data_IF_962857106915
#
_entry.id   IF_962857106915
#
_cell.length_a   1.000
_cell.length_b   1.000
_cell.length_c   1.000
_cell.angle_alpha   90.00
_cell.angle_beta   90.00
_cell.angle_gamma   90.00
#
_symmetry.space_group_name_H-M   'P 1'
#
loop_
_entity.id
_entity.type
_entity.pdbx_description
1 polymer ?
#
# COMPACT_ATOMS: atom_id res chain seq x y z
N UNK A 1 5.41 -53.20 -15.04
CA UNK A 1 5.53 -52.14 -14.97
C UNK A 1 4.30 -51.79 -15.74
N UNK A 2 3.62 -50.04 -15.17
CA UNK A 2 2.33 -49.28 -15.16
C UNK A 2 1.07 -50.30 -14.49
N UNK A 3 0.12 -49.13 -13.50
CA UNK A 3 -0.15 -48.19 -13.66
C UNK A 3 -0.72 -47.39 -12.21
N UNK A 4 0.28 -46.76 -11.65
CA UNK A 4 -0.62 -45.81 -10.25
C UNK A 4 -0.22 -44.48 -10.77
N UNK A 5 -0.75 -43.63 -11.62
CA UNK A 5 -0.48 -41.71 -11.65
C UNK A 5 -1.96 -41.70 -11.28
N UNK A 6 -2.14 -41.89 -10.22
CA UNK A 6 -3.19 -41.32 -9.19
C UNK A 6 -2.71 -40.98 -7.63
N UNK A 7 -1.80 -39.36 -8.06
CA UNK A 7 -2.14 -38.58 -6.74
C UNK A 7 -1.43 -37.19 -7.32
N UNK A 8 -0.94 -36.85 -8.59
CA UNK A 8 -0.58 -35.28 -9.11
C UNK A 8 -1.48 -34.43 -9.31
N UNK A 9 -2.59 -34.22 -9.14
CA UNK A 9 -3.85 -33.49 -9.62
C UNK A 9 -4.49 -32.87 -8.14
N UNK A 10 -4.20 -33.39 -7.14
CA UNK A 10 -4.33 -32.04 -6.02
C UNK A 10 -4.14 -30.94 -5.95
N UNK A 11 -3.73 -30.10 -7.28
CA UNK A 11 -3.67 -28.93 -7.61
C UNK A 11 -4.95 -28.58 -7.09
N UNK A 12 -4.73 -27.08 -5.88
CA UNK A 12 -6.15 -26.57 -5.68
C UNK A 12 -6.26 -25.57 -6.96
N UNK A 13 -7.50 -25.65 -7.06
CA UNK A 13 -8.02 -25.02 -8.31
C UNK A 13 -8.35 -23.53 -7.43
N UNK A 14 -7.27 -22.77 -7.38
CA UNK A 14 -7.54 -21.61 -7.36
C UNK A 14 -8.82 -20.83 -8.34
N UNK A 15 -10.02 -20.76 -7.90
CA UNK A 15 -10.80 -20.29 -9.34
C UNK A 15 -10.17 -18.93 -10.11
N UNK A 16 -10.05 -19.03 -11.11
CA UNK A 16 -9.71 -18.06 -12.40
C UNK A 16 -9.92 -16.98 -11.99
N UNK A 17 -11.11 -16.54 -10.82
CA UNK A 17 -11.66 -15.22 -10.25
C UNK A 17 -10.80 -14.62 -9.26
N UNK A 18 -10.48 -15.79 -8.73
CA UNK A 18 -9.68 -15.60 -7.15
C UNK A 18 -8.34 -15.04 -7.56
N UNK A 19 -7.52 -15.39 -8.60
CA UNK A 19 -5.99 -15.83 -9.35
C UNK A 19 -6.42 -13.99 -9.90
N UNK A 20 -7.71 -13.26 -10.43
CA UNK A 20 -7.06 -12.35 -10.97
C UNK A 20 -7.75 -11.07 -9.96
N UNK A 21 -8.64 -11.40 -8.86
CA UNK A 21 -8.40 -10.69 -8.24
C UNK A 21 -7.28 -10.50 -7.31
N UNK A 22 -6.53 -11.32 -6.82
CA UNK A 22 -5.56 -11.37 -5.96
C UNK A 22 -4.28 -10.61 -6.81
N UNK A 23 -4.10 -10.62 -8.53
CA UNK A 23 -2.98 -9.46 -9.23
C UNK A 23 -3.94 -8.16 -9.11
N UNK A 24 -5.26 -7.89 -8.68
CA UNK A 24 -5.76 -6.93 -9.09
C UNK A 24 -5.34 -5.85 -7.81
N UNK A 25 -5.22 -6.83 -6.73
CA UNK A 25 -5.06 -5.89 -5.63
C UNK A 25 -3.70 -5.79 -5.03
N UNK A 26 -2.74 -6.48 -5.81
CA UNK A 26 -0.78 -6.64 -6.01
C UNK A 26 -1.03 -5.32 -6.76
N UNK A 27 -1.56 -5.38 -7.51
CA UNK A 27 -1.52 -3.92 -8.22
C UNK A 27 -1.52 -2.78 -7.96
N UNK A 28 -3.37 -2.64 -7.25
CA UNK A 28 -3.43 -1.57 -6.24
C UNK A 28 -2.16 -1.24 -5.40
N UNK A 29 -1.58 -2.21 -4.67
CA UNK A 29 -1.07 -2.01 -3.30
C UNK A 29 0.40 -1.00 -4.50
N UNK A 30 0.65 -1.44 -5.29
CA UNK A 30 1.57 -1.12 -5.91
C UNK A 30 1.74 0.84 -6.56
N UNK A 31 0.82 0.59 -6.85
CA UNK A 31 -0.20 1.69 -6.84
C UNK A 31 0.01 3.08 -6.19
N UNK A 32 -0.61 2.13 -5.10
CA UNK A 32 -0.79 3.12 -3.30
C UNK A 32 0.19 3.87 -3.16
N UNK A 33 1.91 2.35 -3.30
CA UNK A 33 3.03 3.08 -2.74
C UNK A 33 3.88 4.06 -3.79
N UNK A 34 3.74 3.59 -5.14
CA UNK A 34 3.83 4.65 -5.94
C UNK A 34 3.28 6.29 -5.58
N UNK A 35 2.15 6.40 -5.41
CA UNK A 35 1.23 8.12 -5.13
C UNK A 35 2.02 8.43 -3.83
N UNK A 36 2.28 7.62 -2.42
CA UNK A 36 2.96 7.98 -1.74
C UNK A 36 4.49 8.65 -1.56
N UNK A 37 4.92 7.96 -2.64
CA UNK A 37 6.60 8.21 -3.01
C UNK A 37 6.54 9.92 -3.58
N UNK A 38 5.47 9.82 -4.47
CA UNK A 38 5.48 10.83 -5.62
C UNK A 38 5.32 11.77 -4.43
N UNK A 39 4.36 11.95 -3.47
CA UNK A 39 3.97 13.05 -2.82
C UNK A 39 4.58 13.16 -1.76
N UNK A 40 5.68 11.98 -1.12
CA UNK A 40 6.76 12.70 -0.50
C UNK A 40 7.69 13.23 -0.74
N UNK A 41 8.26 12.39 -2.17
CA UNK A 41 9.20 13.33 -3.12
C UNK A 41 8.77 15.02 -3.26
N UNK A 42 7.54 15.14 -3.86
CA UNK A 42 7.23 16.67 -3.95
C UNK A 42 7.09 17.86 -2.84
N UNK A 43 6.71 16.71 -1.60
CA UNK A 43 6.47 17.86 0.11
C UNK A 43 8.36 17.86 0.14
N UNK A 44 9.34 16.83 0.45
CA UNK A 44 10.16 17.22 0.76
C UNK A 44 11.22 17.94 0.10
N UNK A 45 11.43 17.53 -1.22
CA UNK A 45 11.50 19.10 -2.30
C UNK A 45 11.55 19.94 -2.30
N UNK A 46 10.56 20.33 -2.10
CA UNK A 46 9.57 21.40 -2.01
C UNK A 46 10.55 22.48 -1.34
N UNK A 47 10.53 21.41 0.45
CA UNK A 47 10.72 21.96 2.20
C UNK A 47 12.07 22.13 2.21
N UNK A 48 13.08 21.13 1.14
CA UNK A 48 14.78 20.87 1.59
C UNK A 48 15.44 21.47 0.49
N UNK A 49 14.83 21.76 -1.16
CA UNK A 49 16.08 22.14 -1.65
C UNK A 49 15.07 23.36 -2.26
N UNK A 50 15.81 24.27 -1.10
CA UNK A 50 15.49 25.82 -2.17
C UNK A 50 16.39 26.50 -3.08
N UNK A 51 17.23 25.92 -3.49
CA UNK A 51 18.36 26.25 -4.78
C UNK A 51 18.34 24.68 -5.43
N UNK A 52 17.93 24.36 -6.36
CA UNK A 52 17.56 23.14 -7.24
C UNK A 52 18.88 23.18 -7.97
N UNK A 53 20.05 22.12 -7.67
CA UNK A 53 21.35 21.83 -8.88
C UNK A 53 21.50 20.46 -8.97
N UNK A 54 22.74 19.92 -9.40
CA UNK A 54 22.57 18.76 -9.69
C UNK A 54 23.15 17.90 -9.00
N UNK A 55 23.36 18.00 -7.47
CA UNK A 55 23.37 16.84 -6.60
C UNK A 55 22.81 17.89 -5.05
N UNK A 56 22.44 17.32 -4.10
CA UNK A 56 22.09 17.90 -2.97
C UNK A 56 23.08 18.12 -2.02
N UNK A 57 23.36 19.55 -1.88
CA UNK A 57 24.30 19.78 -0.54
C UNK A 57 24.32 18.61 0.75
N UNK A 58 24.89 18.59 1.47
CA UNK A 58 25.51 18.00 2.78
C UNK A 58 23.75 18.32 3.95
N UNK A 59 23.74 19.69 3.91
CA UNK A 59 22.16 20.35 4.54
C UNK A 59 21.10 19.87 3.85
N UNK A 60 21.00 20.02 2.48
CA UNK A 60 19.52 19.53 1.82
C UNK A 60 19.67 18.00 2.04
N UNK A 61 20.52 16.90 1.92
CA UNK A 61 20.05 15.74 2.49
C UNK A 61 20.11 15.00 3.60
N UNK A 62 20.70 16.18 4.71
CA UNK A 62 20.28 16.12 6.03
C UNK A 62 18.58 16.29 6.38
N UNK A 63 18.13 17.46 5.49
CA UNK A 63 16.80 18.33 5.45
C UNK A 63 15.84 17.12 5.08
N UNK A 64 16.08 16.29 4.04
CA UNK A 64 15.40 15.55 3.29
C UNK A 64 14.75 13.96 3.94
N UNK A 65 16.14 13.61 4.86
CA UNK A 65 15.98 12.57 5.78
C UNK A 65 15.15 12.65 6.82
N UNK A 66 15.21 13.72 7.38
CA UNK A 66 14.54 13.95 8.14
C UNK A 66 13.14 14.52 8.01
N UNK A 67 12.85 14.98 6.70
CA UNK A 67 11.67 14.98 6.13
C UNK A 67 10.86 13.54 6.07
N UNK A 68 10.96 12.84 5.61
CA UNK A 68 10.75 11.69 5.08
C UNK A 68 10.71 10.76 6.05
N UNK A 69 11.59 10.85 7.35
CA UNK A 69 10.97 10.58 8.73
C UNK A 69 9.51 10.98 8.89
N UNK A 70 9.62 12.44 9.20
CA UNK A 70 8.23 12.77 10.14
C UNK A 70 7.42 12.74 8.92
N UNK A 71 7.55 12.72 7.70
CA UNK A 71 6.22 12.65 6.62
C UNK A 71 5.85 10.74 6.55
N UNK A 72 6.67 10.48 6.94
CA UNK A 72 6.21 8.99 7.27
C UNK A 72 5.59 8.63 8.28
N UNK A 73 6.05 9.18 9.65
CA UNK A 73 5.46 9.27 10.95
C UNK A 73 3.86 9.46 11.20
N UNK A 74 3.76 11.10 10.27
CA UNK A 74 2.76 12.16 9.77
C UNK A 74 1.22 11.17 9.18
N UNK A 75 2.05 10.22 8.21
CA UNK A 75 1.11 9.53 7.40
C UNK A 75 0.65 8.46 7.91
N UNK A 76 1.60 8.00 8.28
CA UNK A 76 1.66 6.52 9.68
C UNK A 76 -0.03 6.94 10.58
N UNK A 77 0.20 8.15 11.55
CA UNK A 77 -0.83 8.05 12.08
C UNK A 77 -2.47 8.99 11.54
N UNK A 78 -2.46 9.60 10.90
CA UNK A 78 -3.51 9.80 10.08
C UNK A 78 -4.29 8.39 9.27
N UNK A 79 -2.84 7.55 8.73
CA UNK A 79 -3.62 6.18 8.20
C UNK A 79 -4.57 5.37 9.28
N UNK A 80 -3.42 5.20 10.36
CA UNK A 80 -4.78 4.25 11.33
C UNK A 80 -5.75 4.91 11.81
N UNK A 81 -5.74 6.49 12.15
CA UNK A 81 -7.29 7.46 12.31
C UNK A 81 -8.18 7.19 11.54
N UNK A 82 -7.66 7.54 10.06
CA UNK A 82 -8.63 7.47 8.81
C UNK A 82 -8.91 6.40 8.86
N UNK A 83 -8.58 5.27 8.79
CA UNK A 83 -8.82 3.69 9.12
C UNK A 83 -9.94 3.33 9.91
N UNK A 84 -9.62 3.47 11.09
CA UNK A 84 -10.61 3.76 12.66
C UNK A 84 -12.06 4.17 12.26
N UNK A 85 -12.11 5.34 11.32
CA UNK A 85 -13.08 5.96 11.22
C UNK A 85 -13.91 5.28 10.30
N UNK A 86 -13.88 5.05 9.18
CA UNK A 86 -14.29 4.39 8.15
C UNK A 86 -14.93 3.20 8.65
N UNK A 87 -13.99 2.14 9.53
CA UNK A 87 -14.54 1.32 10.12
C UNK A 87 -15.97 1.55 10.96
N UNK A 88 -15.55 2.69 11.45
CA UNK A 88 -16.83 3.00 12.60
C UNK A 88 -18.02 3.13 11.88
N UNK A 89 -17.94 4.15 10.63
CA UNK A 89 -19.11 4.78 9.97
C UNK A 89 -19.74 3.69 8.85
N UNK A 90 -18.90 2.44 8.33
CA UNK A 90 -19.14 1.65 8.08
C UNK A 90 -20.00 0.40 8.91
N UNK A 91 -19.79 0.65 9.68
CA UNK A 91 -20.33 -0.13 10.10
C UNK A 91 -21.99 0.28 11.64
N UNK A 92 -22.19 1.26 10.85
CA UNK A 92 -23.20 1.99 11.29
C UNK A 92 -24.73 2.05 10.71
N UNK A 93 -24.85 1.48 9.89
CA UNK A 93 -26.17 1.04 8.92
C UNK A 93 -26.10 -0.42 9.43
N UNK A 94 -27.04 -0.45 9.99
CA UNK A 94 -27.64 -1.92 9.99
C UNK A 94 -28.15 -2.79 9.06
N UNK A 95 -27.99 -4.32 8.99
CA UNK A 95 -28.67 -5.33 8.23
C UNK A 95 -27.91 -6.12 7.29
N UNK A 96 -27.72 -7.46 7.93
CA UNK A 96 -27.71 -8.77 7.13
C UNK A 96 -26.31 -8.85 6.74
N UNK A 97 -25.55 -9.66 6.68
CA UNK A 97 -25.17 -10.36 5.62
C UNK A 97 -23.44 -10.12 5.01
N UNK A 98 -22.60 -10.81 5.89
CA UNK A 98 -21.44 -11.71 4.87
C UNK A 98 -20.66 -10.40 4.41
N UNK A 99 -18.90 -10.96 4.48
CA UNK A 99 -17.96 -10.32 3.86
C UNK A 99 -17.01 -9.26 4.27
N UNK A 100 -16.28 -9.13 4.96
CA UNK A 100 -15.24 -8.27 4.91
C UNK A 100 -14.23 -8.70 4.08
N UNK A 101 -12.96 -8.07 4.35
CA UNK A 101 -11.74 -8.13 3.39
C UNK A 101 -11.52 -6.73 2.34
N UNK A 102 -11.66 -5.88 2.87
CA UNK A 102 -10.84 -4.72 1.98
C UNK A 102 -9.92 -3.62 2.63
N UNK A 103 -8.84 -4.14 3.84
CA UNK A 103 -7.36 -3.14 4.44
C UNK A 103 -6.64 -4.45 4.41
#
# INVERSE_FOLDING_TARGET
MDTSISNRFSASSADPKTAVMNQIRQEAAVSNARQLIEKLNDNCFEKCVPTPGLSLSRKEESCFTMCMEKYMAAWNTVSRQYVARIQKESGGAAGTGDQGSFL
#
